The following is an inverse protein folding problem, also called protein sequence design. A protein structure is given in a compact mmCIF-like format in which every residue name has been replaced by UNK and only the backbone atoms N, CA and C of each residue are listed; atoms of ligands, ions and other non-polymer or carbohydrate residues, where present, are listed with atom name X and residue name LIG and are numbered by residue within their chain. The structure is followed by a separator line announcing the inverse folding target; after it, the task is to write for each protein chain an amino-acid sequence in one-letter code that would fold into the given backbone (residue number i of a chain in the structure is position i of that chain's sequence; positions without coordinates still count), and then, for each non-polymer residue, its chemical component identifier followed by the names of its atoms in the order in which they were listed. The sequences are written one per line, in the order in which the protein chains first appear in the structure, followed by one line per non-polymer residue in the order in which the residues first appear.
data_IF_142085367436
#
_entry.id   IF_142085367436
#
_cell.length_a   1.000
_cell.length_b   1.000
_cell.length_c   1.000
_cell.angle_alpha   90.00
_cell.angle_beta   90.00
_cell.angle_gamma   90.00
#
_symmetry.space_group_name_H-M   'P 1'
#
loop_
_entity.id
_entity.type
_entity.pdbx_description
1 polymer ?
#
# COMPACT_ATOMS: atom_id res chain seq x y z
N UNK A 1 14.56 -22.37 18.96
CA UNK A 1 14.78 -22.51 17.14
C UNK A 1 14.23 -21.69 16.85
N UNK A 2 14.95 -20.08 17.11
CA UNK A 2 13.58 -19.00 16.98
C UNK A 2 14.39 -17.56 16.24
N UNK A 3 15.25 -17.89 15.53
CA UNK A 3 16.12 -16.53 15.12
C UNK A 3 15.93 -16.59 14.00
N UNK A 4 15.66 -17.61 12.68
CA UNK A 4 14.77 -17.49 11.83
C UNK A 4 14.08 -16.76 10.99
N UNK A 5 13.05 -17.31 11.60
CA UNK A 5 11.27 -16.76 11.56
C UNK A 5 11.56 -15.15 12.30
N UNK A 6 12.03 -14.39 12.96
CA UNK A 6 12.02 -13.17 12.76
C UNK A 6 13.00 -12.38 11.97
N UNK A 7 14.05 -12.86 11.27
CA UNK A 7 14.63 -12.39 10.17
C UNK A 7 13.97 -12.86 8.73
N UNK A 8 13.65 -13.58 8.75
CA UNK A 8 12.43 -13.74 7.66
C UNK A 8 11.13 -13.02 7.26
N UNK A 9 10.46 -12.98 8.58
CA UNK A 9 9.29 -11.99 8.58
C UNK A 9 9.60 -10.73 8.68
N UNK A 10 11.11 -9.99 9.25
CA UNK A 10 11.30 -8.70 8.29
C UNK A 10 12.33 -8.57 7.27
N UNK A 11 11.92 -9.44 6.25
CA UNK A 11 13.05 -9.80 4.85
C UNK A 11 11.51 -9.63 4.37
N UNK A 12 10.65 -10.72 4.55
CA UNK A 12 9.40 -10.19 3.65
C UNK A 12 8.72 -9.13 3.84
N UNK A 13 8.58 -8.46 4.50
CA UNK A 13 8.10 -7.38 5.09
C UNK A 13 8.61 -6.24 4.31
N UNK A 14 9.88 -6.11 4.31
CA UNK A 14 10.97 -5.45 3.57
C UNK A 14 10.81 -5.64 2.15
N UNK A 15 11.36 -6.72 1.42
CA UNK A 15 10.90 -7.09 0.39
C UNK A 15 9.53 -6.47 -0.54
N UNK A 16 8.43 -6.79 0.40
CA UNK A 16 7.13 -6.85 -0.23
C UNK A 16 6.67 -5.28 -0.16
N UNK A 17 7.68 -3.91 -0.15
CA UNK A 17 7.83 -2.43 -0.08
C UNK A 17 8.66 -2.30 -1.23
N UNK A 18 9.98 -3.23 -1.47
CA UNK A 18 10.85 -2.56 -2.64
C UNK A 18 10.42 -1.91 -3.99
N UNK A 19 9.30 -2.81 -4.72
CA UNK A 19 8.26 -2.54 -5.36
C UNK A 19 7.15 -1.78 -5.29
N UNK A 20 7.19 -1.06 -4.31
CA UNK A 20 5.67 -0.85 -3.97
C UNK A 20 6.12 1.22 -4.35
N UNK A 21 4.31 1.88 -4.70
CA UNK A 21 4.23 3.22 -5.07
C UNK A 21 3.91 3.67 -3.33
N UNK A 22 3.89 4.19 -2.94
CA UNK A 22 2.32 4.75 -2.15
C UNK A 22 2.05 6.04 -2.71
N UNK A 23 0.70 6.03 -3.11
CA UNK A 23 -0.08 7.22 -2.85
C UNK A 23 -0.69 8.22 -2.08
N UNK A 24 -0.65 8.96 -1.49
CA UNK A 24 -1.18 9.62 -0.80
C UNK A 24 -2.17 10.54 -0.90
N UNK A 25 -3.36 10.08 -0.25
CA UNK A 25 -4.77 10.63 -1.16
C UNK A 25 -5.72 11.58 0.02
N UNK A 26 -6.60 11.98 -0.20
CA UNK A 26 -7.71 12.81 0.94
C UNK A 26 -8.09 12.03 1.58
N UNK A 27 -8.40 11.46 2.65
CA UNK A 27 -9.22 10.65 3.45
C UNK A 27 -10.57 10.33 3.05
N UNK A 28 -11.23 11.97 3.29
CA UNK A 28 -12.68 11.60 2.06
C UNK A 28 -12.67 12.00 0.49
N UNK A 29 -13.35 10.15 0.30
CA UNK A 29 -13.60 10.51 -0.93
C UNK A 29 -14.82 9.97 -1.22
N UNK A 30 -15.27 10.19 -2.55
CA UNK A 30 -16.28 9.70 -2.98
C UNK A 30 -17.00 8.53 -3.19
N UNK A 31 -15.77 7.41 -2.92
CA UNK A 31 -16.42 5.33 -2.99
C UNK A 31 -15.12 5.26 -1.95
N UNK A 32 -15.72 4.55 -1.32
CA UNK A 32 -14.86 3.56 -0.34
C UNK A 32 -14.17 2.72 -0.79
N UNK A 33 -12.36 3.37 -0.35
CA UNK A 33 -10.96 2.65 -1.56
C UNK A 33 -11.03 0.83 -0.86
N UNK A 34 -10.57 0.27 -1.81
CA UNK A 34 -10.73 -1.46 -1.30
C UNK A 34 -9.70 -1.61 -2.15
N UNK A 35 -8.83 -3.06 -1.74
CA UNK A 35 -7.51 -3.75 -2.75
C UNK A 35 -8.57 -4.27 -3.75
N UNK A 36 -10.08 -4.26 -4.28
CA UNK A 36 -10.23 -5.08 -5.31
C UNK A 36 -10.36 -3.64 -6.48
N UNK A 37 -9.83 -2.66 -6.26
CA UNK A 37 -9.42 -1.25 -7.13
C UNK A 37 -8.16 -1.26 -7.37
N UNK A 38 -7.98 -0.57 -8.65
CA UNK A 38 -6.84 -0.32 -9.42
C UNK A 38 -6.84 1.33 -9.42
N UNK A 39 -4.94 2.18 -9.31
CA UNK A 39 -4.94 3.13 -9.68
C UNK A 39 -4.33 3.39 -11.28
N UNK A 40 -5.31 4.49 -11.72
CA UNK A 40 -4.79 4.66 -12.47
C UNK A 40 -4.21 6.25 -12.82
N UNK A 41 -2.66 6.07 -13.29
CA UNK A 41 -1.61 7.31 -13.12
C UNK A 41 -0.49 7.40 -13.95
N UNK A 42 -0.61 8.18 -15.06
CA UNK A 42 0.48 8.31 -15.42
C UNK A 42 0.83 7.33 -16.82
N UNK A 43 -0.36 7.11 -17.18
CA UNK A 43 -0.81 6.05 -18.18
C UNK A 43 -0.09 4.38 -17.81
N UNK A 44 -0.15 4.37 -16.27
CA UNK A 44 0.14 2.77 -15.74
C UNK A 44 -0.77 2.63 -14.99
N UNK A 45 -1.05 1.54 -14.71
CA UNK A 45 -2.21 1.04 -13.93
C UNK A 45 -1.70 0.24 -12.41
N UNK A 46 -1.77 0.48 -11.63
CA UNK A 46 -1.66 -0.19 -10.15
C UNK A 46 -2.02 -1.05 -9.14
N UNK A 47 -2.18 -2.09 -8.59
CA UNK A 47 -3.13 -2.68 -8.29
C UNK A 47 -2.88 -2.60 -6.61
N UNK A 48 -3.56 -2.02 -6.15
CA UNK A 48 -3.69 -1.51 -4.35
C UNK A 48 -3.16 -2.77 -3.37
N UNK A 49 -2.36 -2.86 -2.77
CA UNK A 49 -1.64 -3.78 -2.02
C UNK A 49 -2.26 -3.52 -0.08
N UNK A 50 -1.99 -2.38 -0.18
CA UNK A 50 -2.49 -1.79 1.10
C UNK A 50 -2.91 -0.59 1.61
N UNK A 51 -3.78 -0.67 2.60
CA UNK A 51 -4.51 0.55 2.41
C UNK A 51 -4.17 0.83 3.93
N UNK A 52 -3.17 2.25 4.10
CA UNK A 52 -3.15 2.75 5.80
C UNK A 52 -3.74 4.04 6.26
N UNK A 53 -4.97 3.85 6.78
CA UNK A 53 -6.01 5.28 7.08
C UNK A 53 -4.83 6.17 8.28
N UNK A 54 -5.15 7.51 7.70
CA UNK A 54 -4.43 8.23 8.66
C UNK A 54 -5.25 8.02 10.36
N UNK A 55 -4.35 7.58 11.40
CA UNK A 55 -4.95 7.76 12.84
C UNK A 55 -5.12 8.67 12.91
N UNK A 56 -4.48 10.42 12.97
CA UNK A 56 -3.91 11.33 13.97
C UNK A 56 -4.69 12.53 13.49
N UNK A 57 -4.74 12.81 11.96
CA UNK A 57 -5.57 13.95 11.46
C UNK A 57 -6.44 13.91 10.32
N UNK A 58 -7.00 12.71 10.01
CA UNK A 58 -7.96 12.24 9.21
C UNK A 58 -8.08 13.11 8.04
N UNK A 59 -7.05 13.78 7.21
CA UNK A 59 -7.04 14.29 6.19
C UNK A 59 -6.82 13.55 4.84
N UNK A 60 -5.10 12.87 5.11
CA UNK A 60 -5.14 11.79 3.94
C UNK A 60 -5.17 10.08 4.84
N UNK A 61 -5.32 9.54 3.73
CA UNK A 61 -4.62 7.90 3.32
C UNK A 61 -3.31 7.24 2.54
N UNK A 62 -2.52 6.39 2.80
CA UNK A 62 -1.88 6.23 2.20
C UNK A 62 -2.04 4.71 1.47
N UNK A 63 -2.21 4.76 0.48
CA UNK A 63 -2.32 3.93 -0.69
C UNK A 63 -1.10 3.29 -1.16
N UNK A 64 -0.77 2.02 -0.56
CA UNK A 64 0.29 1.04 -0.89
C UNK A 64 0.19 0.36 -2.34
N UNK A 65 0.59 0.49 -3.65
CA UNK A 65 0.49 0.01 -4.64
C UNK A 65 1.69 -0.65 -5.41
N UNK A 66 1.09 -2.29 -6.60
CA UNK A 66 2.22 -2.71 -7.02
C UNK A 66 1.54 -2.26 -8.64
N UNK A 67 2.85 -1.68 -9.57
CA UNK A 67 2.68 -1.69 -11.19
C UNK A 67 1.62 -2.82 -11.73
N UNK A 68 1.30 -3.28 -12.16
CA UNK A 68 0.36 -4.12 -12.88
C UNK A 68 1.23 -4.50 -13.96
N UNK A 69 2.45 -5.64 -14.23
CA UNK A 69 2.95 -5.69 -15.41
C UNK A 69 2.33 -6.48 -16.47
#
# INVERSE_FOLDING_TARGET
MDTQNLKDMQSTVGTVLEDTVTFVVRYLQAYEITNKLQISYKNKLYNIINIVPGEYDKEFTNIIAKAVT
#
